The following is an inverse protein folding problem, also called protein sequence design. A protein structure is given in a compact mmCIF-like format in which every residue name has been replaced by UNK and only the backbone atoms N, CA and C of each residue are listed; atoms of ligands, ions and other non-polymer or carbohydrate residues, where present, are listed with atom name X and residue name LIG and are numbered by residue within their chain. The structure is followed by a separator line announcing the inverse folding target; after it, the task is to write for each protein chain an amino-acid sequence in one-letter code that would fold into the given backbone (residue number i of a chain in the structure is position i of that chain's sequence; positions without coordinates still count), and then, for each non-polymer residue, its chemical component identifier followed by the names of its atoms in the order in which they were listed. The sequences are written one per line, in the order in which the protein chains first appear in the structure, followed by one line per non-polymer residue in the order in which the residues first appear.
data_IF_172195715818
#
_entry.id   IF_172195715818
#
_cell.length_a   1.000
_cell.length_b   1.000
_cell.length_c   1.000
_cell.angle_alpha   90.00
_cell.angle_beta   90.00
_cell.angle_gamma   90.00
#
_symmetry.space_group_name_H-M   'P 1'
#
loop_
_entity.id
_entity.type
_entity.pdbx_description
1 polymer ?
#
# COMPACT_ATOMS: atom_id res chain seq x y z
N UNK A 1 -69.48 -4.55 -35.46
CA UNK A 1 -68.50 -3.75 -35.41
C UNK A 1 -67.57 -3.57 -33.45
N UNK A 2 -66.53 -3.78 -33.53
CA UNK A 2 -65.88 -3.64 -32.37
C UNK A 2 -65.49 -5.26 -32.46
N UNK A 3 -64.70 -5.60 -32.35
CA UNK A 3 -63.80 -6.72 -31.36
C UNK A 3 -62.08 -6.76 -32.31
N UNK A 4 -61.67 -5.68 -31.87
CA UNK A 4 -59.84 -5.57 -32.06
C UNK A 4 -59.01 -4.59 -31.47
N UNK A 5 -59.79 -4.38 -30.27
CA UNK A 5 -58.68 -3.13 -29.14
C UNK A 5 -58.20 -3.71 -28.31
N UNK A 6 -58.39 -5.54 -27.77
CA UNK A 6 -58.05 -5.96 -26.57
C UNK A 6 -56.42 -6.82 -26.32
N UNK A 7 -55.97 -6.91 -27.88
CA UNK A 7 -54.52 -7.40 -27.90
C UNK A 7 -53.26 -6.99 -27.60
N UNK A 8 -53.34 -5.93 -28.32
CA UNK A 8 -52.08 -4.93 -28.45
C UNK A 8 -51.93 -4.18 -27.51
N UNK A 9 -52.52 -3.93 -26.29
CA UNK A 9 -53.01 -3.33 -25.15
C UNK A 9 -51.87 -4.43 -24.04
N UNK A 10 -52.27 -5.66 -23.65
CA UNK A 10 -51.62 -6.17 -22.59
C UNK A 10 -50.22 -6.22 -23.49
N UNK A 11 -49.93 -7.11 -24.31
CA UNK A 11 -48.24 -7.16 -25.07
C UNK A 11 -46.98 -6.00 -24.87
N UNK A 12 -48.04 -4.69 -24.86
CA UNK A 12 -47.12 -3.50 -24.81
C UNK A 12 -47.06 -2.80 -23.52
N UNK A 13 -48.09 -3.31 -22.82
CA UNK A 13 -48.07 -3.02 -21.18
C UNK A 13 -46.83 -4.19 -20.67
N UNK A 14 -47.02 -5.24 -21.07
CA UNK A 14 -46.14 -6.22 -20.65
C UNK A 14 -44.53 -6.15 -20.91
N UNK A 15 -44.16 -5.57 -22.20
CA UNK A 15 -43.07 -5.14 -22.68
C UNK A 15 -42.40 -3.65 -21.71
N UNK A 16 -43.42 -2.91 -21.39
CA UNK A 16 -43.24 -1.71 -20.80
C UNK A 16 -42.91 -1.84 -19.62
N UNK A 17 -43.56 -2.50 -19.00
CA UNK A 17 -43.27 -3.51 -17.54
C UNK A 17 -42.04 -4.42 -17.24
N UNK A 18 -41.55 -5.30 -18.19
CA UNK A 18 -40.21 -6.05 -18.54
C UNK A 18 -38.90 -5.47 -18.93
N UNK A 19 -39.09 -4.50 -19.84
CA UNK A 19 -38.08 -3.68 -19.75
C UNK A 19 -37.40 -3.00 -18.47
N UNK A 20 -38.67 -2.24 -17.60
CA UNK A 20 -37.58 -1.60 -16.01
C UNK A 20 -37.20 -2.46 -14.90
N UNK A 21 -38.02 -3.73 -15.14
CA UNK A 21 -37.56 -4.52 -14.62
C UNK A 21 -36.38 -5.57 -14.14
N UNK A 22 -35.92 -6.00 -15.78
CA UNK A 22 -34.62 -6.64 -16.24
C UNK A 22 -33.33 -5.43 -16.17
N UNK A 23 -33.99 -3.94 -16.64
CA UNK A 23 -32.73 -3.03 -15.53
C UNK A 23 -32.62 -2.82 -14.15
N UNK A 24 -33.58 -3.17 -13.37
CA UNK A 24 -33.51 -3.23 -11.91
C UNK A 24 -32.67 -4.38 -11.41
N UNK A 25 -32.89 -5.82 -11.99
CA UNK A 25 -32.00 -6.91 -11.84
C UNK A 25 -30.31 -6.67 -12.49
N UNK A 26 -30.57 -5.89 -13.72
CA UNK A 26 -29.20 -5.73 -14.11
C UNK A 26 -28.15 -4.56 -13.40
N UNK A 27 -28.72 -3.76 -12.66
CA UNK A 27 -28.42 -2.86 -11.82
C UNK A 27 -28.08 -3.19 -10.41
N UNK A 28 -29.14 -4.04 -9.70
CA UNK A 28 -28.79 -4.97 -9.13
C UNK A 28 -27.69 -6.32 -8.59
N UNK A 29 -27.51 -6.65 -9.94
CA UNK A 29 -26.49 -7.70 -10.45
C UNK A 29 -25.14 -6.98 -10.01
N UNK A 30 -25.13 -5.77 -10.89
CA UNK A 30 -23.73 -5.00 -11.05
C UNK A 30 -23.43 -4.30 -9.32
N UNK A 31 -24.65 -3.81 -8.89
CA UNK A 31 -24.58 -3.46 -7.17
C UNK A 31 -23.92 -4.56 -6.50
N UNK A 32 -24.51 -5.69 -6.46
CA UNK A 32 -24.11 -6.83 -5.85
C UNK A 32 -22.53 -7.34 -6.92
N UNK A 33 -22.32 -7.11 -8.01
CA UNK A 33 -21.29 -7.48 -8.36
C UNK A 33 -19.75 -6.61 -7.73
N UNK A 34 -20.16 -5.41 -7.31
CA UNK A 34 -19.29 -4.63 -7.10
C UNK A 34 -19.10 -4.31 -5.56
N UNK A 35 -20.53 -4.67 -4.94
CA UNK A 35 -20.43 -5.18 -3.40
C UNK A 35 -19.54 -6.26 -2.74
N UNK A 36 -19.37 -7.38 -3.77
CA UNK A 36 -18.40 -8.77 -3.80
C UNK A 36 -17.25 -8.09 -4.23
N UNK A 37 -17.05 -7.47 -5.53
CA UNK A 37 -15.47 -7.50 -5.63
C UNK A 37 -15.12 -6.19 -4.82
N UNK A 38 -15.35 -5.45 -4.36
CA UNK A 38 -15.02 -4.23 -3.11
C UNK A 38 -14.94 -4.80 -1.67
N UNK A 39 -15.82 -5.99 -1.44
CA UNK A 39 -15.84 -6.81 -0.20
C UNK A 39 -14.58 -7.51 -0.07
N UNK A 40 -14.02 -8.14 -1.31
CA UNK A 40 -13.20 -8.43 -0.88
C UNK A 40 -12.04 -8.04 -1.10
N UNK A 41 -11.78 -6.57 -1.48
CA UNK A 41 -10.97 -5.52 -1.21
C UNK A 41 -10.92 -5.15 0.81
N UNK A 42 -12.30 -5.08 1.18
CA UNK A 42 -12.21 -4.88 2.51
C UNK A 42 -12.35 -5.94 3.37
N UNK A 43 -11.99 -7.50 2.93
CA UNK A 43 -11.26 -8.53 3.38
C UNK A 43 -9.87 -8.59 3.41
N UNK A 44 -9.12 -7.43 3.65
CA UNK A 44 -7.77 -7.45 3.62
C UNK A 44 -8.25 -7.90 5.40
N UNK A 45 -7.90 -8.33 6.12
CA UNK A 45 -8.60 -9.22 7.38
C UNK A 45 -7.87 -7.68 8.66
N UNK A 46 -9.27 -7.50 9.14
CA UNK A 46 -8.59 -6.55 10.74
C UNK A 46 -8.36 -7.88 11.14
N UNK A 47 -8.32 -9.04 10.80
CA UNK A 47 -7.43 -10.11 11.98
C UNK A 47 -6.04 -9.49 12.84
N UNK A 48 -5.89 -9.80 14.01
CA UNK A 48 -4.59 -9.59 14.19
C UNK A 48 -3.66 -10.16 13.60
N UNK A 49 -2.58 -9.52 13.57
CA UNK A 49 -1.24 -10.00 12.95
C UNK A 49 0.00 -10.30 13.75
N UNK A 50 -0.11 -12.09 13.86
CA UNK A 50 0.72 -12.88 15.24
C UNK A 50 1.99 -13.41 14.19
N UNK A 51 2.19 -12.60 12.95
CA UNK A 51 3.26 -13.11 12.13
C UNK A 51 4.48 -11.93 12.39
N UNK A 52 5.64 -13.31 12.17
CA UNK A 52 6.86 -12.35 11.97
C UNK A 52 7.46 -12.29 10.27
N UNK A 53 7.59 -10.84 10.09
CA UNK A 53 8.60 -10.63 8.94
C UNK A 53 9.31 -11.25 8.64
N UNK A 54 9.48 -11.51 7.48
CA UNK A 54 11.48 -12.06 7.08
C UNK A 54 12.41 -10.85 6.22
N UNK A 55 13.43 -11.16 6.70
CA UNK A 55 14.27 -9.57 6.44
C UNK A 55 14.30 -9.96 4.65
N UNK A 56 14.04 -9.12 4.04
CA UNK A 56 14.15 -8.67 1.97
C UNK A 56 15.62 -8.56 2.13
N UNK A 57 15.39 -8.51 1.11
CA UNK A 57 17.10 -8.54 0.21
C UNK A 57 17.52 -7.53 0.10
N UNK A 58 16.78 -6.34 0.50
CA UNK A 58 17.46 -5.03 0.56
C UNK A 58 16.31 -3.91 0.72
N UNK A 59 16.18 -2.71 1.35
CA UNK A 59 15.33 -1.62 1.48
C UNK A 59 16.00 -0.45 0.84
N UNK A 60 15.03 -0.09 -0.04
CA UNK A 60 15.11 1.19 -0.20
C UNK A 60 14.13 2.35 0.42
N UNK A 61 15.41 3.15 0.71
CA UNK A 61 14.56 4.00 1.77
C UNK A 61 14.91 5.69 1.48
N UNK A 62 13.27 5.93 1.00
CA UNK A 62 13.21 7.41 0.80
C UNK A 62 13.05 8.80 1.62
N UNK A 63 13.75 9.68 2.29
CA UNK A 63 13.29 10.74 3.28
C UNK A 63 12.98 11.72 2.36
N UNK A 64 11.55 12.10 2.91
CA UNK A 64 10.46 12.83 2.24
C UNK A 64 11.02 14.05 2.69
N UNK A 65 11.33 14.32 3.61
CA UNK A 65 11.73 15.60 4.42
C UNK A 65 12.42 16.55 3.19
N UNK A 66 13.16 15.50 2.49
CA UNK A 66 14.01 16.13 1.17
C UNK A 66 13.70 16.48 -0.03
N UNK A 67 12.08 16.53 0.38
CA UNK A 67 11.54 16.41 -1.23
C UNK A 67 10.99 18.17 -1.67
N UNK A 68 11.71 18.44 -2.52
CA UNK A 68 11.22 20.00 -2.61
C UNK A 68 10.46 20.45 -3.98
N UNK A 69 9.91 18.85 -4.51
CA UNK A 69 9.32 19.76 -6.08
C UNK A 69 7.41 19.44 -5.49
N UNK A 70 7.12 20.16 -6.48
CA UNK A 70 5.36 20.24 -6.07
C UNK A 70 4.58 18.75 -6.25
N UNK A 71 5.03 18.02 -6.84
CA UNK A 71 4.47 17.05 -7.45
C UNK A 71 4.40 16.18 -5.53
N UNK A 72 3.64 15.09 -5.72
CA UNK A 72 3.19 14.21 -4.68
C UNK A 72 4.33 13.04 -5.41
N UNK A 73 5.34 12.80 -3.81
CA UNK A 73 6.00 11.91 -3.39
C UNK A 73 5.21 10.32 -4.01
N UNK A 74 5.45 9.29 -4.34
CA UNK A 74 5.16 8.07 -4.32
C UNK A 74 6.30 6.92 -3.82
N UNK A 75 5.87 5.49 -3.75
CA UNK A 75 6.22 4.78 -3.15
C UNK A 75 7.86 4.70 -3.86
N UNK A 76 9.03 4.36 -3.14
CA UNK A 76 10.47 4.38 -3.74
C UNK A 76 10.74 3.36 -4.99
N UNK A 77 9.97 2.30 -5.04
CA UNK A 77 10.23 1.48 -6.26
C UNK A 77 9.51 1.92 -7.52
N UNK A 78 8.40 2.92 -7.24
CA UNK A 78 7.72 3.49 -8.71
C UNK A 78 8.63 5.34 -8.57
N UNK A 79 9.15 5.71 -7.61
CA UNK A 79 9.38 7.17 -8.10
C UNK A 79 10.75 7.06 -8.30
N UNK A 80 11.71 6.89 -9.41
CA UNK A 80 12.88 7.31 -9.58
C UNK A 80 13.36 8.55 -8.69
N UNK A 81 13.03 8.68 -7.10
CA UNK A 81 13.63 10.01 -6.71
C UNK A 81 14.88 9.57 -5.76
N UNK A 82 15.63 9.21 -7.13
CA UNK A 82 17.19 8.81 -6.85
C UNK A 82 17.84 9.84 -6.06
N UNK A 83 17.72 11.03 -5.95
CA UNK A 83 17.90 12.47 -5.23
C UNK A 83 18.15 12.15 -3.95
N UNK A 84 17.09 11.42 -3.37
CA UNK A 84 16.47 11.45 -1.68
C UNK A 84 15.69 10.19 -1.76
N UNK A 85 16.70 8.84 -2.31
CA UNK A 85 16.44 7.26 -2.19
C UNK A 85 17.80 6.65 -2.36
N UNK A 86 18.00 6.30 -0.95
CA UNK A 86 19.28 5.43 -0.88
C UNK A 86 18.73 3.77 -1.16
N UNK A 87 19.84 3.06 -1.27
CA UNK A 87 19.07 1.52 -1.29
C UNK A 87 20.46 0.93 -0.68
N UNK A 88 19.44 0.22 0.74
CA UNK A 88 20.43 -0.64 1.47
C UNK A 88 20.35 -2.20 1.49
N UNK A 89 21.67 -2.63 1.22
CA UNK A 89 21.70 -3.83 0.74
C UNK A 89 22.18 -5.05 1.96
N UNK A 90 23.04 -4.38 3.01
CA UNK A 90 23.94 -5.03 3.80
C UNK A 90 22.51 -6.05 4.76
N UNK A 91 22.93 -6.93 4.58
CA UNK A 91 22.24 -8.00 5.35
C UNK A 91 22.18 -8.09 6.51
N UNK A 92 23.22 -7.62 7.56
CA UNK A 92 22.82 -7.15 9.02
C UNK A 92 22.14 -6.03 9.05
N UNK A 93 22.19 -4.80 8.18
CA UNK A 93 21.43 -3.39 8.66
C UNK A 93 20.17 -3.67 8.41
N UNK A 94 19.92 -4.65 6.72
CA UNK A 94 18.31 -5.15 6.63
C UNK A 94 17.30 -5.82 7.72
N UNK A 95 18.24 -6.68 8.42
CA UNK A 95 17.74 -7.66 9.78
C UNK A 95 17.52 -6.76 10.63
N UNK A 96 18.31 -5.70 10.99
CA UNK A 96 18.38 -5.27 12.09
C UNK A 96 16.77 -4.24 11.92
N UNK A 97 16.78 -3.24 10.55
CA UNK A 97 15.36 -2.91 10.45
C UNK A 97 13.93 -4.12 10.36
N UNK A 98 14.39 -5.28 10.43
CA UNK A 98 13.10 -5.87 10.17
C UNK A 98 12.94 -6.56 11.38
N UNK A 99 13.86 -6.82 12.24
CA UNK A 99 14.09 -6.56 13.69
C UNK A 99 13.20 -5.85 14.48
N UNK A 100 13.57 -4.52 14.22
CA UNK A 100 12.86 -3.49 14.46
C UNK A 100 10.89 -3.27 14.18
N UNK A 101 11.22 -3.82 12.87
CA UNK A 101 9.80 -3.94 12.93
C UNK A 101 8.74 -5.40 13.21
N UNK A 102 9.75 -6.69 14.06
CA UNK A 102 8.75 -7.57 14.16
C UNK A 102 8.56 -7.31 15.98
N UNK A 103 9.11 -6.21 16.66
CA UNK A 103 9.37 -5.73 17.92
C UNK A 103 7.96 -5.38 18.05
N UNK A 104 7.43 -4.82 17.40
CA UNK A 104 5.84 -3.90 17.05
C UNK A 104 5.04 -4.78 17.27
N UNK A 105 3.59 -3.75 18.60
CA UNK A 105 2.25 -4.55 18.68
C UNK A 105 1.94 -4.07 17.39
N UNK A 106 1.64 -4.64 16.40
CA UNK A 106 0.56 -3.81 14.82
C UNK A 106 -0.73 -4.11 15.40
N UNK A 107 -1.35 -3.20 14.97
CA UNK A 107 -2.79 -3.15 14.84
C UNK A 107 -3.12 -3.43 13.32
N UNK A 108 -4.13 -4.52 13.42
CA UNK A 108 -4.90 -4.67 11.59
C UNK A 108 -5.41 -3.29 11.40
N UNK A 109 -5.33 -2.52 9.97
CA UNK A 109 -6.39 -1.32 9.73
C UNK A 109 -6.89 -1.78 8.33
N UNK A 110 -7.64 -0.58 7.80
CA UNK A 110 -8.22 -0.94 6.80
C UNK A 110 -7.51 -0.42 5.19
N UNK A 111 -7.37 -1.26 4.35
CA UNK A 111 -6.90 -0.55 3.03
C UNK A 111 -6.91 0.84 3.15
N UNK A 112 -7.77 1.17 3.49
CA UNK A 112 -8.68 3.14 3.27
C UNK A 112 -8.11 3.61 4.05
N UNK A 113 -7.63 2.95 5.44
CA UNK A 113 -6.83 3.80 6.54
C UNK A 113 -5.04 4.05 5.96
N UNK A 114 -4.81 2.70 5.33
CA UNK A 114 -3.26 3.09 4.70
C UNK A 114 -3.08 3.62 3.59
N UNK A 115 -4.38 3.93 2.62
CA UNK A 115 -4.00 4.94 1.79
C UNK A 115 -3.88 6.06 1.74
N UNK A 116 -5.01 6.47 3.01
CA UNK A 116 -4.83 7.90 3.85
C UNK A 116 -3.42 8.05 3.83
N UNK A 117 -2.69 7.28 4.37
CA UNK A 117 -1.28 7.28 5.22
C UNK A 117 -0.46 8.03 3.70
N UNK A 118 -0.52 7.40 2.34
CA UNK A 118 0.12 7.98 1.32
C UNK A 118 -0.47 8.97 0.41
N UNK A 119 -1.65 9.65 0.84
CA UNK A 119 -2.27 10.53 0.23
C UNK A 119 -1.83 11.77 0.32
N UNK A 120 -0.87 12.11 1.40
CA UNK A 120 -0.02 13.39 1.60
C UNK A 120 1.42 13.32 2.26
N UNK A 121 1.91 12.28 1.39
CA UNK A 121 3.76 11.85 2.14
C UNK A 121 4.24 13.80 2.40
N UNK A 122 4.34 14.20 1.33
CA UNK A 122 5.01 15.61 1.70
C UNK A 122 4.74 16.63 2.68
N UNK A 123 3.56 16.40 3.38
CA UNK A 123 3.14 16.69 4.80
C UNK A 123 3.94 16.30 5.82
N UNK A 124 3.11 15.03 5.89
CA UNK A 124 3.07 14.11 7.11
C UNK A 124 4.34 12.57 7.22
N UNK A 125 4.88 12.47 6.17
CA UNK A 125 6.05 11.49 5.96
C UNK A 125 7.09 11.62 6.15
N UNK A 126 8.10 11.35 7.12
CA UNK A 126 9.14 11.38 7.73
C UNK A 126 9.97 10.39 6.38
N UNK A 127 9.73 9.27 6.42
CA UNK A 127 10.64 8.30 5.62
C UNK A 127 9.35 7.08 5.25
N UNK A 128 9.45 6.87 4.10
CA UNK A 128 9.44 5.86 3.37
C UNK A 128 9.79 4.84 2.80
N UNK A 129 10.04 3.63 3.54
CA UNK A 129 10.86 2.37 3.08
C UNK A 129 9.78 1.16 2.18
N UNK A 130 10.34 1.12 1.16
CA UNK A 130 10.46 -0.03 0.08
C UNK A 130 11.36 -1.30 0.08
N UNK A 131 10.59 -2.37 0.34
CA UNK A 131 11.67 -3.73 0.05
C UNK A 131 11.47 -4.24 -1.11
N UNK A 132 12.55 -5.01 -1.86
CA UNK A 132 13.02 -6.35 -2.92
C UNK A 132 13.00 -7.20 -2.09
N UNK A 133 12.58 -8.42 -2.31
CA UNK A 133 12.19 -9.61 -1.93
C UNK A 133 12.24 -10.90 -3.20
N UNK A 134 13.10 -11.63 -3.05
CA UNK A 134 12.80 -12.99 -4.04
C UNK A 134 11.70 -13.37 -4.30
N UNK A 135 10.98 -13.00 -5.38
CA UNK A 135 9.49 -13.77 -6.01
C UNK A 135 8.97 -15.18 -5.85
N UNK A 136 10.35 -16.03 -5.36
CA UNK A 136 10.21 -17.33 -5.19
C UNK A 136 9.58 -17.50 -3.69
N UNK A 137 9.48 -16.79 -2.97
CA UNK A 137 9.39 -16.77 -1.73
C UNK A 137 8.46 -15.52 -0.72
N UNK A 138 8.07 -14.95 -1.78
CA UNK A 138 6.84 -13.71 -1.43
C UNK A 138 5.53 -14.75 -1.19
N UNK A 139 5.79 -15.73 -1.83
CA UNK A 139 4.39 -16.46 -1.63
C UNK A 139 3.78 -17.16 -0.24
N UNK A 140 5.53 -17.81 0.62
CA UNK A 140 5.45 -18.32 1.69
C UNK A 140 5.27 -17.61 3.16
N UNK A 141 6.36 -16.13 2.81
CA UNK A 141 6.21 -15.97 3.97
C UNK A 141 5.67 -13.63 3.99
N UNK A 142 5.79 -13.18 5.38
CA UNK A 142 5.78 -12.48 5.21
C UNK A 142 6.62 -11.27 5.22
N UNK A 143 7.15 -10.37 4.36
CA UNK A 143 7.90 -9.34 3.95
C UNK A 143 7.23 -8.03 4.31
N UNK A 144 7.96 -6.94 4.94
CA UNK A 144 7.47 -5.46 4.67
C UNK A 144 7.51 -4.50 3.27
N UNK A 145 6.79 -4.90 2.66
CA UNK A 145 6.93 -4.26 1.69
C UNK A 145 6.94 -2.80 1.37
N UNK A 146 5.96 -2.30 2.19
CA UNK A 146 6.07 -1.07 2.14
C UNK A 146 5.92 -0.21 3.49
N UNK A 147 6.50 0.15 4.10
CA UNK A 147 6.51 1.04 5.69
C UNK A 147 6.59 2.65 5.62
N UNK A 148 5.54 3.07 5.68
CA UNK A 148 5.49 4.68 5.75
C UNK A 148 5.80 4.75 7.50
N UNK A 149 7.21 6.24 7.86
CA UNK A 149 6.65 6.19 8.78
C UNK A 149 6.69 8.32 9.07
N UNK A 150 5.59 8.47 9.42
CA UNK A 150 5.00 9.81 9.61
C UNK A 150 6.12 11.05 10.21
N UNK A 151 5.98 11.91 10.34
CA UNK A 151 6.89 12.80 11.49
C UNK A 151 6.25 12.71 12.98
N UNK A 152 5.13 12.12 13.04
CA UNK A 152 5.13 11.98 14.56
C UNK A 152 5.65 10.99 15.32
N UNK A 153 5.83 10.16 14.39
CA UNK A 153 6.69 8.66 14.54
C UNK A 153 5.21 7.08 14.37
N UNK A 154 4.39 7.94 13.96
CA UNK A 154 3.06 6.63 13.41
C UNK A 154 3.62 6.03 12.40
N UNK A 155 3.54 4.24 12.02
CA UNK A 155 4.02 3.26 11.43
C UNK A 155 2.97 2.95 10.92
N UNK A 156 3.19 3.00 9.26
CA UNK A 156 2.08 2.41 8.66
C UNK A 156 2.83 1.00 7.57
N UNK A 157 2.07 0.09 7.83
CA UNK A 157 3.39 -1.05 7.20
C UNK A 157 2.13 -1.72 6.19
N UNK A 158 2.38 -1.96 4.76
CA UNK A 158 1.86 -2.77 3.83
C UNK A 158 2.35 -4.10 3.83
N UNK A 159 1.89 -5.17 3.78
CA UNK A 159 2.49 -6.88 3.65
C UNK A 159 1.82 -7.91 2.64
N UNK A 160 2.19 -9.11 2.10
CA UNK A 160 1.39 -9.97 1.58
C UNK A 160 2.27 -11.05 1.89
N UNK A 161 1.26 -11.92 1.80
CA UNK A 161 1.69 -13.64 1.61
C UNK A 161 0.91 -14.08 0.72
N UNK A 162 1.41 -14.37 -0.51
CA UNK A 162 0.83 -15.09 -1.46
C UNK A 162 -0.62 -13.83 -2.21
N UNK A 163 -2.04 -14.69 -1.91
CA UNK A 163 -2.85 -13.46 -1.63
C UNK A 163 -3.51 -12.89 -0.62
N UNK A 164 -3.05 -13.02 -0.12
CA UNK A 164 -2.93 -12.47 1.66
C UNK A 164 -2.50 -11.45 1.75
N UNK A 165 -3.16 -10.13 1.59
CA UNK A 165 -2.81 -8.95 2.04
C UNK A 165 -3.04 -8.48 3.27
N UNK A 166 -2.29 -7.36 4.26
CA UNK A 166 -1.82 -7.06 5.57
C UNK A 166 -1.73 -5.73 5.30
N UNK A 167 -2.60 -4.92 5.99
CA UNK A 167 -2.29 -3.26 5.87
C UNK A 167 -2.17 -3.42 7.54
N UNK A 168 -1.28 -2.65 8.31
CA UNK A 168 -0.78 -2.37 9.64
C UNK A 168 -0.29 -0.85 10.50
N UNK A 169 -0.56 -1.30 10.86
CA UNK A 169 -0.25 0.53 11.92
C UNK A 169 0.53 0.01 13.77
N UNK A 170 1.54 0.78 13.77
CA UNK A 170 1.80 1.18 14.86
C UNK A 170 2.30 2.24 15.20
N UNK A 171 3.46 2.50 16.12
CA UNK A 171 4.42 3.26 16.38
C UNK A 171 5.95 3.20 16.61
N UNK A 172 6.64 4.05 16.20
CA UNK A 172 8.61 4.10 16.31
C UNK A 172 8.85 4.96 17.62
N UNK A 173 9.68 4.59 17.90
CA UNK A 173 10.61 5.57 19.17
C UNK A 173 11.36 6.15 18.05
N UNK A 174 12.05 7.23 19.29
CA UNK A 174 12.97 8.03 18.67
C UNK A 174 14.46 7.23 18.50
N UNK A 175 15.31 6.15 19.12
CA UNK A 175 16.32 5.87 18.96
C UNK A 175 15.94 4.80 17.89
N UNK A 176 14.62 3.97 17.25
CA UNK A 176 15.04 3.13 16.09
C UNK A 176 14.54 4.43 14.81
N UNK A 177 13.82 5.64 15.29
CA UNK A 177 14.03 6.73 14.26
C UNK A 177 15.40 7.27 13.73
N UNK A 178 15.65 7.41 14.73
CA UNK A 178 16.99 7.83 15.05
C UNK A 178 18.51 6.99 14.40
N UNK A 179 18.10 5.78 14.16
CA UNK A 179 18.93 4.35 13.62
C UNK A 179 18.45 4.31 11.79
N UNK A 180 17.00 4.60 11.52
CA UNK A 180 16.98 4.67 10.23
C UNK A 180 17.75 6.30 9.82
N UNK A 181 17.55 7.09 10.22
CA UNK A 181 17.82 8.50 9.91
C UNK A 181 19.61 8.23 9.51
N UNK A 182 20.42 7.63 10.52
CA UNK A 182 21.87 7.28 11.05
C UNK A 182 22.24 6.68 9.37
N UNK A 183 21.39 5.34 9.25
CA UNK A 183 21.33 5.00 8.12
C UNK A 183 21.04 5.41 7.05
N UNK A 184 20.33 6.31 7.01
CA UNK A 184 20.15 7.10 5.68
C UNK A 184 21.23 7.76 5.80
N UNK A 185 21.64 8.85 6.36
CA UNK A 185 22.36 9.47 5.96
C UNK A 185 23.96 9.22 5.95
N UNK A 186 24.10 8.39 6.70
CA UNK A 186 25.79 7.53 5.75
C UNK A 186 25.29 7.07 4.53
N UNK A 187 24.29 6.17 4.36
CA UNK A 187 24.23 6.00 2.52
C UNK A 187 24.16 6.74 1.50
N UNK A 188 23.68 7.75 1.96
CA UNK A 188 23.16 9.22 1.00
C UNK A 188 24.30 10.05 0.50
N UNK A 189 25.21 9.79 1.86
CA UNK A 189 26.69 10.33 1.69
C UNK A 189 27.19 10.03 1.00
N UNK A 190 27.74 8.17 1.37
CA UNK A 190 28.31 7.25 0.46
C UNK A 190 28.52 7.27 -0.75
N UNK A 191 26.54 7.41 -1.10
CA UNK A 191 26.33 7.45 -2.93
C UNK A 191 26.33 8.90 -3.35
N UNK A 192 26.76 9.85 -2.53
CA UNK A 192 26.80 11.28 -3.27
C UNK A 192 28.45 11.70 -3.07
N UNK A 193 29.22 11.30 -2.41
CA UNK A 193 30.40 11.17 -2.75
C UNK A 193 31.02 10.43 -4.06
N UNK A 194 30.65 9.24 -4.00
CA UNK A 194 31.34 8.47 -5.10
C UNK A 194 30.84 9.18 -6.39
N UNK A 195 29.78 9.76 -6.59
CA UNK A 195 29.52 10.67 -7.44
C UNK A 195 30.07 12.10 -8.14
N UNK A 196 30.41 12.66 -6.94
CA UNK A 196 31.39 13.85 -7.36
C UNK A 196 33.27 13.73 -7.86
N UNK A 197 33.57 11.96 -7.17
CA UNK A 197 34.77 11.28 -7.29
C UNK A 197 34.91 11.17 -8.96
N UNK A 198 34.03 10.47 -9.20
CA UNK A 198 33.54 10.06 -10.99
C UNK A 198 33.82 10.98 -12.18
N UNK A 199 33.47 12.32 -11.52
CA UNK A 199 32.72 13.21 -12.57
C UNK A 199 33.82 14.31 -12.34
N UNK A 200 35.13 14.24 -11.83
CA UNK A 200 36.19 15.77 -11.27
C UNK A 200 37.19 14.67 -11.87
#
# INVERSE_FOLDING_TARGET
MNKKIGKITLKSILVLLAIPIALLVIIFIIYYGMISHNGKLIETSLEPFDSVFKAPDSFYVLDATKWKREETIKSPIFTLCEEITIIERDSKLVKQITEILNNKDFKSITHNEYERSEANPNKEVHFWLASSADTNDVSKNYYPFEVIIWKDKTLYLFTSKGKEQRYLKSSITDDELKFIEELYNKRYEEEHTDYYSYNS
#
